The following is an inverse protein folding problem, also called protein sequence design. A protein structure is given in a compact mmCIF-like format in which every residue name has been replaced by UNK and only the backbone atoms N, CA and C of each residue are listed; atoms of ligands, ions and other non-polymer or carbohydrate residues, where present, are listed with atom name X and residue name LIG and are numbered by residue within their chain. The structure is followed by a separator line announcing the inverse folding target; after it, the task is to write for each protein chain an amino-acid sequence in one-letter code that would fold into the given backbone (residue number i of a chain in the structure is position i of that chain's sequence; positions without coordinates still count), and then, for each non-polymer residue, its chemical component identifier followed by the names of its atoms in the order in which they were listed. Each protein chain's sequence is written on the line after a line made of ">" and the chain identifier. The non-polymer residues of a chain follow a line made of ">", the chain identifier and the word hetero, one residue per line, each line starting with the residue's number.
data_IF_334699659690
#
_entry.id   IF_334699659690
#
_cell.length_a   1.000
_cell.length_b   1.000
_cell.length_c   1.000
_cell.angle_alpha   90.00
_cell.angle_beta   90.00
_cell.angle_gamma   90.00
#
_symmetry.space_group_name_H-M   'P 1'
#
loop_
_entity.id
_entity.type
_entity.pdbx_description
1 polymer ?
#
# COMPACT_ATOMS: atom_id res chain seq x y z
N UNK A 1 -20.23 29.77 31.80
CA UNK A 1 -19.85 28.80 32.21
C UNK A 1 -20.58 27.30 31.89
N UNK A 2 -19.65 26.77 31.43
CA UNK A 2 -18.57 26.14 31.07
C UNK A 2 -18.91 25.33 29.92
N UNK A 3 -18.14 25.57 28.82
CA UNK A 3 -18.56 24.21 27.37
C UNK A 3 -17.21 23.33 27.89
N UNK A 4 -17.61 22.17 27.46
CA UNK A 4 -17.13 21.06 27.70
C UNK A 4 -16.59 20.64 26.46
N UNK A 5 -15.05 20.98 26.30
CA UNK A 5 -14.07 20.70 25.95
C UNK A 5 -13.71 18.71 25.65
N UNK A 6 -14.59 18.96 24.46
CA UNK A 6 -14.63 17.35 23.79
C UNK A 6 -12.80 16.99 24.12
N UNK A 7 -12.46 16.23 25.21
CA UNK A 7 -10.65 15.58 24.57
C UNK A 7 -10.81 14.71 23.62
N UNK A 8 -10.90 14.50 22.53
CA UNK A 8 -10.59 13.08 21.62
C UNK A 8 -9.47 13.00 21.97
N UNK A 9 -9.72 11.38 22.43
CA UNK A 9 -8.87 10.31 23.26
C UNK A 9 -7.38 10.01 21.96
N UNK A 10 -6.25 10.56 22.33
CA UNK A 10 -5.76 10.33 21.64
C UNK A 10 -4.87 8.77 20.93
N UNK A 11 -4.36 8.30 20.24
CA UNK A 11 -3.91 7.19 20.21
C UNK A 11 -2.79 6.65 20.76
N UNK A 12 -3.49 5.70 21.57
CA UNK A 12 -1.54 5.35 22.14
C UNK A 12 0.06 5.26 21.45
N UNK A 13 0.75 5.41 22.20
CA UNK A 13 2.46 5.77 21.29
C UNK A 13 2.59 4.24 20.63
N UNK A 14 2.43 3.16 21.77
CA UNK A 14 2.77 1.83 21.34
C UNK A 14 1.88 1.41 20.13
N UNK A 15 0.81 2.03 19.47
CA UNK A 15 -0.34 1.75 18.53
C UNK A 15 0.59 2.72 16.89
N UNK A 16 1.53 3.21 17.21
CA UNK A 16 1.78 4.14 16.82
C UNK A 16 3.25 3.69 15.57
N UNK A 17 3.67 3.47 14.65
CA UNK A 17 4.82 3.11 14.11
C UNK A 17 5.98 4.24 14.48
N UNK A 18 5.73 5.30 14.89
CA UNK A 18 7.35 5.90 15.40
C UNK A 18 7.04 6.46 17.20
N UNK A 19 5.72 5.66 17.64
CA UNK A 19 5.97 5.82 19.47
C UNK A 19 5.58 7.03 19.37
N UNK A 20 6.30 8.16 20.20
CA UNK A 20 5.94 9.51 20.23
C UNK A 20 6.29 10.32 19.57
N UNK A 21 7.26 9.88 18.55
CA UNK A 21 8.41 10.31 17.73
C UNK A 21 7.11 11.21 16.77
N UNK A 22 7.10 12.51 15.93
CA UNK A 22 6.40 12.63 14.66
C UNK A 22 7.56 12.33 13.71
N UNK A 23 6.84 12.42 11.83
CA UNK A 23 7.76 12.44 10.98
C UNK A 23 8.89 13.48 10.90
N UNK A 24 9.70 13.16 10.69
CA UNK A 24 11.17 14.31 10.89
C UNK A 24 10.49 15.50 9.64
N UNK A 25 11.62 16.78 10.45
CA UNK A 25 10.48 18.23 10.04
C UNK A 25 11.22 18.49 8.18
N UNK A 26 12.73 17.57 8.05
CA UNK A 26 12.93 17.73 6.80
C UNK A 26 13.69 16.46 6.67
N UNK A 27 14.25 16.20 5.59
CA UNK A 27 15.16 15.29 4.83
C UNK A 27 15.96 15.58 3.94
N UNK A 28 17.18 15.26 3.82
CA UNK A 28 18.02 15.66 2.59
C UNK A 28 18.39 14.52 1.96
N UNK A 29 17.88 14.16 0.80
CA UNK A 29 18.31 13.19 -0.30
C UNK A 29 19.10 13.61 -1.70
N UNK A 30 19.79 12.35 -2.15
CA UNK A 30 20.49 12.94 -3.22
C UNK A 30 20.32 13.91 -4.70
N UNK A 31 18.53 13.80 -4.77
CA UNK A 31 17.78 15.24 -5.39
C UNK A 31 17.13 15.83 -4.67
N UNK A 32 18.17 16.15 -3.30
CA UNK A 32 17.65 17.33 -2.77
C UNK A 32 17.11 17.67 -1.05
N UNK A 33 17.22 19.12 -0.76
CA UNK A 33 16.99 19.23 0.55
C UNK A 33 14.97 19.30 0.34
N UNK A 34 14.13 18.14 1.50
CA UNK A 34 12.57 18.16 1.30
C UNK A 34 12.36 18.57 2.53
N UNK A 35 11.37 19.43 2.86
CA UNK A 35 10.62 19.70 4.43
C UNK A 35 8.91 18.97 4.04
N UNK A 36 8.61 18.41 5.52
CA UNK A 36 7.59 17.61 5.84
C UNK A 36 6.16 18.79 5.33
N UNK A 37 5.08 18.41 4.55
CA UNK A 37 4.44 19.05 3.94
C UNK A 37 3.05 18.26 4.29
N UNK A 38 2.65 17.36 4.96
CA UNK A 38 1.53 16.89 4.85
C UNK A 38 1.59 15.19 5.59
N UNK A 39 0.88 15.12 6.63
CA UNK A 39 1.36 13.98 7.35
C UNK A 39 -0.15 12.48 6.75
N UNK A 40 -0.10 11.69 5.60
CA UNK A 40 -0.96 11.22 5.45
C UNK A 40 -1.44 9.82 6.44
N UNK A 41 -0.66 9.31 6.83
CA UNK A 41 -1.15 8.15 7.59
C UNK A 41 0.16 7.68 8.80
N UNK A 42 -0.35 7.91 10.16
CA UNK A 42 0.83 6.97 11.48
C UNK A 42 -0.31 6.11 11.86
N UNK A 43 -0.44 4.59 11.24
CA UNK A 43 -0.46 3.58 12.08
C UNK A 43 0.54 2.66 12.58
N UNK A 44 0.08 1.39 13.02
CA UNK A 44 1.11 0.61 13.63
C UNK A 44 2.54 0.15 12.73
N UNK A 45 1.75 -0.12 11.67
CA UNK A 45 2.96 -0.46 10.92
C UNK A 45 3.78 0.32 10.40
N UNK A 46 3.42 1.70 9.56
CA UNK A 46 4.24 2.60 8.69
C UNK A 46 3.61 3.59 9.34
N UNK A 47 4.55 5.33 9.13
CA UNK A 47 3.95 6.53 9.13
C UNK A 47 4.39 7.07 7.34
N UNK A 48 3.33 7.78 6.82
CA UNK A 48 3.69 7.79 5.54
C UNK A 48 3.46 9.53 5.58
N UNK A 49 3.75 10.39 4.58
CA UNK A 49 4.03 11.59 4.32
C UNK A 49 4.62 12.15 3.56
N UNK A 50 3.97 13.41 3.16
CA UNK A 50 4.10 13.86 1.83
C UNK A 50 5.21 15.51 2.13
N UNK A 51 6.53 15.37 2.04
CA UNK A 51 7.30 16.57 1.63
C UNK A 51 7.90 17.06 0.16
N UNK A 52 7.81 18.47 0.09
CA UNK A 52 8.01 19.15 -0.38
C UNK A 52 9.76 19.90 -0.25
N UNK A 53 10.62 19.93 -1.31
CA UNK A 53 11.37 20.72 -1.80
C UNK A 53 11.46 21.07 -3.32
N UNK A 54 12.80 21.97 -3.46
CA UNK A 54 12.87 22.42 -4.75
C UNK A 54 12.85 21.97 -6.07
N UNK A 55 13.13 20.52 -5.77
CA UNK A 55 13.36 19.56 -6.70
C UNK A 55 11.57 18.60 -6.78
N UNK A 56 10.55 19.30 -6.40
CA UNK A 56 9.59 19.02 -6.44
C UNK A 56 8.98 17.98 -5.19
N UNK A 57 8.13 17.30 -5.24
CA UNK A 57 7.09 16.61 -4.08
C UNK A 57 7.09 15.04 -4.02
N UNK A 58 7.42 14.41 -2.67
CA UNK A 58 8.17 13.12 -2.54
C UNK A 58 7.24 12.72 -1.40
N UNK A 59 6.82 11.24 -1.71
CA UNK A 59 6.46 10.97 -0.25
C UNK A 59 7.68 10.03 0.40
N UNK A 60 7.20 10.10 1.58
CA UNK A 60 8.61 9.51 2.61
C UNK A 60 7.52 8.65 3.34
N UNK A 61 8.02 7.23 3.39
CA UNK A 61 7.25 5.62 4.45
C UNK A 61 8.22 5.40 5.17
N UNK A 62 8.07 5.09 6.83
CA UNK A 62 8.54 5.02 7.82
C UNK A 62 8.09 4.02 8.27
N UNK A 63 8.44 2.87 8.38
CA UNK A 63 8.56 1.34 8.85
C UNK A 63 8.63 1.18 10.71
N UNK A 64 7.55 0.83 11.26
CA UNK A 64 7.67 0.45 12.87
C UNK A 64 8.95 0.87 13.41
N UNK A 65 9.38 1.56 14.55
CA UNK A 65 10.70 1.74 14.99
C UNK A 65 9.98 1.82 16.55
N UNK A 66 8.43 1.64 16.96
CA UNK A 66 8.21 1.51 18.24
C UNK A 66 7.94 0.31 18.53
N UNK A 67 8.23 0.16 19.81
CA UNK A 67 8.40 -1.05 20.46
C UNK A 67 6.71 -1.57 20.99
N UNK A 68 6.03 -2.43 20.84
CA UNK A 68 4.50 -3.42 21.16
C UNK A 68 4.91 -3.77 22.17
N UNK A 69 4.67 -3.13 23.54
CA UNK A 69 5.15 -3.69 25.02
C UNK A 69 6.39 -3.93 25.18
N UNK A 70 6.83 -4.96 25.52
CA UNK A 70 8.21 -5.35 25.30
C UNK A 70 8.79 -5.94 24.72
N UNK A 71 7.99 -5.94 23.31
CA UNK A 71 8.76 -6.35 22.30
C UNK A 71 9.06 -5.08 21.35
N UNK A 72 10.68 -5.03 20.66
CA UNK A 72 11.37 -4.64 20.09
C UNK A 72 10.74 -4.62 18.41
N UNK A 73 9.80 -4.16 17.62
CA UNK A 73 9.28 -4.59 16.49
C UNK A 73 10.00 -4.04 15.47
N UNK A 74 11.00 -3.07 15.78
CA UNK A 74 12.06 -2.21 14.97
C UNK A 74 12.44 -2.99 13.72
N UNK A 75 12.92 -4.22 13.80
CA UNK A 75 13.41 -5.37 12.90
C UNK A 75 12.02 -5.61 12.37
N UNK A 76 11.05 -5.30 11.95
CA UNK A 76 9.94 -5.38 11.34
C UNK A 76 10.21 -4.46 10.24
N UNK A 77 9.99 -3.04 10.40
CA UNK A 77 10.02 -1.86 9.85
C UNK A 77 11.15 -1.76 8.52
N UNK A 78 12.64 -2.30 9.37
CA UNK A 78 14.07 -2.37 8.68
C UNK A 78 13.48 -3.28 6.95
N UNK A 79 12.80 -4.42 7.66
CA UNK A 79 12.75 -5.74 6.69
C UNK A 79 11.42 -5.28 5.49
N UNK A 80 10.41 -4.75 6.32
CA UNK A 80 9.34 -3.83 4.90
C UNK A 80 10.17 -3.20 4.26
N UNK A 81 11.11 -2.23 4.74
CA UNK A 81 11.77 -1.10 4.14
C UNK A 81 12.71 -1.58 3.07
N UNK A 82 13.67 -2.54 3.30
CA UNK A 82 14.52 -3.05 2.37
C UNK A 82 13.68 -3.91 1.71
N UNK A 83 12.50 -4.66 1.77
CA UNK A 83 11.98 -5.37 0.93
C UNK A 83 11.48 -4.49 0.20
N UNK A 84 10.69 -3.60 0.65
CA UNK A 84 9.68 -2.58 -0.33
C UNK A 84 10.57 -1.37 -1.33
N UNK A 85 11.84 -1.55 -0.99
CA UNK A 85 12.89 -0.56 -2.21
C UNK A 85 13.18 -1.37 -2.78
N UNK A 86 13.58 -2.46 -2.99
CA UNK A 86 14.18 -3.46 -3.58
C UNK A 86 12.94 -3.74 -4.72
N UNK A 87 11.79 -3.82 -3.96
CA UNK A 87 10.36 -3.93 -5.30
C UNK A 87 10.29 -2.57 -6.34
N UNK A 88 10.61 -1.18 -5.51
CA UNK A 88 10.71 0.16 -6.67
C UNK A 88 11.88 -0.23 -7.46
N UNK A 89 13.05 -0.60 -6.97
CA UNK A 89 14.69 -0.79 -7.94
C UNK A 89 14.06 -1.50 -8.95
N UNK A 90 13.59 -2.78 -8.75
CA UNK A 90 13.13 -3.69 -9.72
C UNK A 90 12.10 -3.24 -10.59
N UNK A 91 11.45 -2.34 -10.44
CA UNK A 91 10.39 -1.94 -11.09
C UNK A 91 10.33 -0.17 -11.58
N UNK A 92 11.90 0.40 -11.75
CA UNK A 92 12.15 1.85 -11.18
C UNK A 92 11.61 2.15 -12.97
N UNK A 93 11.81 1.20 -13.86
CA UNK A 93 11.75 1.64 -15.72
C UNK A 93 10.10 1.46 -15.52
N UNK A 94 9.45 1.29 -14.91
CA UNK A 94 7.58 0.86 -15.06
C UNK A 94 7.22 2.34 -15.25
N UNK A 95 6.24 3.40 -16.12
CA UNK A 95 6.32 4.64 -15.76
C UNK A 95 4.74 4.72 -15.25
N UNK A 96 4.07 3.23 -14.53
CA UNK A 96 3.28 2.90 -13.75
C UNK A 96 3.46 2.59 -12.27
N UNK A 97 4.98 2.97 -12.20
CA UNK A 97 5.27 2.96 -10.68
C UNK A 97 6.42 4.33 -10.32
N UNK A 98 6.39 5.16 -9.19
CA UNK A 98 6.27 6.41 -8.78
C UNK A 98 8.27 6.14 -8.73
N UNK A 99 8.86 7.06 -9.15
CA UNK A 99 10.38 6.90 -9.56
C UNK A 99 10.84 6.62 -7.61
N UNK A 100 11.96 5.63 -7.59
CA UNK A 100 12.31 5.56 -6.54
C UNK A 100 13.21 6.74 -6.16
N UNK A 101 13.10 7.73 -5.13
CA UNK A 101 14.25 8.38 -4.72
C UNK A 101 15.45 7.69 -3.61
N UNK A 102 15.36 6.28 -3.28
CA UNK A 102 16.27 5.71 -2.34
C UNK A 102 15.80 5.58 -0.86
N UNK A 103 16.73 5.36 0.02
CA UNK A 103 16.28 4.81 1.66
C UNK A 103 16.49 6.06 2.14
N UNK A 104 15.68 6.45 3.17
CA UNK A 104 15.51 7.36 4.56
C UNK A 104 15.89 6.29 5.87
N UNK A 105 17.05 6.09 6.14
CA UNK A 105 17.68 5.55 6.84
C UNK A 105 17.45 4.10 6.89
N UNK A 106 17.01 3.15 7.73
CA UNK A 106 17.27 2.03 8.02
C UNK A 106 15.87 1.50 7.68
N UNK A 107 14.31 2.44 7.68
CA UNK A 107 13.25 1.92 8.30
C UNK A 107 12.55 2.87 7.58
N UNK A 108 13.21 3.58 6.21
CA UNK A 108 12.16 4.35 5.46
C UNK A 108 12.68 4.13 4.12
N UNK A 109 11.87 4.85 2.91
CA UNK A 109 12.23 4.94 1.85
C UNK A 109 11.38 6.07 1.62
N UNK A 110 11.96 7.02 0.17
CA UNK A 110 11.52 7.54 -0.66
C UNK A 110 11.30 7.47 -1.97
N UNK A 111 10.46 8.03 -2.75
CA UNK A 111 9.64 7.91 -4.27
C UNK A 111 9.22 9.14 -4.11
N UNK A 112 8.84 9.28 -5.55
CA UNK A 112 8.14 10.42 -6.36
C UNK A 112 6.62 10.45 -5.74
N UNK A 113 6.26 11.93 -5.20
CA UNK A 113 4.54 12.11 -5.52
C UNK A 113 3.95 12.09 -6.70
N UNK A 114 3.03 11.39 -6.84
CA UNK A 114 2.29 11.24 -7.84
C UNK A 114 1.06 12.26 -7.51
N UNK A 115 0.85 13.90 -8.49
CA UNK A 115 -0.22 14.56 -9.02
C UNK A 115 -1.43 13.14 -9.25
N UNK A 116 -2.25 13.64 -8.46
CA UNK A 116 -3.16 12.72 -8.62
C UNK A 116 -4.40 12.50 -7.15
N UNK A 117 -4.98 11.41 -7.13
CA UNK A 117 -5.91 10.74 -5.79
C UNK A 117 -5.87 9.04 -5.53
N UNK A 118 -5.72 8.56 -4.77
CA UNK A 118 -6.44 7.11 -4.74
C UNK A 118 -7.41 6.78 -5.19
N UNK A 119 -7.69 5.82 -6.12
CA UNK A 119 -9.13 5.18 -7.08
C UNK A 119 -9.95 5.13 -5.98
N UNK A 120 -11.16 5.89 -6.46
CA UNK A 120 -12.16 5.66 -5.44
C UNK A 120 -13.52 4.55 -5.84
N UNK A 121 -13.57 3.83 -5.32
CA UNK A 121 -14.66 2.35 -5.26
C UNK A 121 -15.91 3.52 -6.02
N UNK A 122 -16.06 3.12 -7.41
CA UNK A 122 -17.30 3.37 -8.13
C UNK A 122 -16.60 4.88 -8.88
N UNK A 123 -15.90 5.02 -9.16
CA UNK A 123 -15.37 6.04 -9.75
C UNK A 123 -14.92 5.94 -11.69
N UNK A 124 -15.46 6.64 -12.04
CA UNK A 124 -15.18 6.70 -13.64
C UNK A 124 -13.75 7.03 -14.30
N UNK A 125 -12.70 6.59 -14.20
CA UNK A 125 -11.69 6.48 -15.03
C UNK A 125 -11.50 6.22 -16.28
N UNK A 126 -11.16 6.69 -17.32
CA UNK A 126 -10.44 6.79 -18.79
C UNK A 126 -11.00 5.53 -19.27
N UNK A 127 -11.20 5.52 -20.87
CA UNK A 127 -11.83 4.04 -20.91
C UNK A 127 -9.97 3.21 -21.40
N UNK A 128 -9.18 3.66 -21.42
CA UNK A 128 -7.63 3.13 -21.86
C UNK A 128 -7.22 2.32 -20.03
N UNK A 129 -7.58 2.95 -18.95
CA UNK A 129 -6.89 2.91 -17.52
C UNK A 129 -7.04 1.69 -17.16
N UNK A 130 -7.72 0.80 -17.37
CA UNK A 130 -7.71 -1.35 -17.03
C UNK A 130 -6.48 -1.23 -18.26
N UNK A 131 -6.66 -1.04 -19.27
CA UNK A 131 -5.68 -2.25 -20.53
C UNK A 131 -4.29 -1.52 -19.85
N UNK A 132 -3.88 -0.04 -19.22
CA UNK A 132 -2.71 0.46 -19.24
C UNK A 132 -2.04 -0.52 -17.59
N UNK A 133 -3.58 -0.50 -16.68
CA UNK A 133 -3.01 -1.16 -15.46
C UNK A 133 -2.87 -3.02 -15.82
N UNK A 134 -3.49 -3.29 -16.66
CA UNK A 134 -3.18 -4.94 -16.97
C UNK A 134 -1.73 -4.86 -17.46
N UNK A 135 -1.39 -4.04 -18.24
CA UNK A 135 0.09 -3.98 -18.66
C UNK A 135 0.88 -3.85 -17.79
N UNK A 136 0.96 -2.84 -16.95
CA UNK A 136 1.18 -2.55 -15.77
C UNK A 136 1.87 -3.94 -14.75
N UNK A 137 0.60 -4.80 -14.34
CA UNK A 137 0.77 -5.98 -13.76
C UNK A 137 1.38 -7.28 -14.58
N UNK A 138 1.08 -6.83 -15.90
CA UNK A 138 2.10 -8.12 -16.51
C UNK A 138 3.42 -8.36 -16.82
N UNK A 139 4.06 -7.06 -16.73
CA UNK A 139 5.35 -6.30 -16.76
C UNK A 139 6.08 -6.78 -16.00
N UNK A 140 4.86 -6.92 -14.22
CA UNK A 140 5.28 -7.00 -12.95
C UNK A 140 5.59 -8.57 -12.81
N UNK A 141 4.69 -9.19 -13.63
CA UNK A 141 4.54 -10.50 -13.42
C UNK A 141 5.70 -11.37 -14.36
N UNK A 142 6.09 -10.83 -15.54
CA UNK A 142 7.24 -11.01 -16.22
C UNK A 142 8.79 -11.28 -15.26
N UNK A 143 8.82 -10.22 -14.13
CA UNK A 143 10.06 -10.07 -13.49
C UNK A 143 9.66 -11.02 -12.34
N UNK A 144 9.30 -11.69 -12.74
CA UNK A 144 9.05 -13.09 -11.19
C UNK A 144 8.34 -12.01 -10.10
N UNK A 145 7.67 -11.12 -10.46
CA UNK A 145 7.16 -10.79 -9.50
C UNK A 145 6.11 -10.88 -9.14
N UNK A 146 4.87 -10.54 -7.80
CA UNK A 146 3.34 -10.79 -7.89
C UNK A 146 3.37 -9.36 -6.85
N UNK A 147 1.91 -8.64 -7.11
CA UNK A 147 1.88 -6.87 -6.55
C UNK A 147 0.89 -7.31 -5.13
N UNK A 148 0.39 -8.61 -5.10
CA UNK A 148 -0.50 -9.03 -4.21
C UNK A 148 -1.76 -8.01 -3.39
N UNK A 149 -1.89 -6.86 -3.66
CA UNK A 149 -2.07 -5.54 -2.62
C UNK A 149 -3.39 -4.83 -3.43
N UNK A 150 -3.60 -5.86 -4.47
CA UNK A 150 -4.84 -4.76 -5.35
C UNK A 150 -5.97 -4.92 -5.21
N UNK A 151 -6.29 -5.64 -3.91
CA UNK A 151 -7.74 -5.66 -3.26
C UNK A 151 -7.95 -3.97 -2.98
N UNK A 152 -6.95 -3.39 -2.27
CA UNK A 152 -6.99 -2.27 -1.68
C UNK A 152 -6.87 -1.19 -3.22
N UNK A 153 -8.37 -0.38 -3.87
CA UNK A 153 -7.63 -0.12 -4.36
C UNK A 153 -7.42 1.56 -4.33
N UNK A 154 -7.07 1.67 -2.97
CA UNK A 154 -6.44 3.06 -2.76
C UNK A 154 -4.84 3.19 -2.77
N UNK A 155 -4.11 1.68 -3.27
CA UNK A 155 -2.97 1.60 -3.93
C UNK A 155 -2.84 1.72 -5.08
N UNK A 156 -3.69 2.03 -5.80
CA UNK A 156 -3.75 1.98 -7.20
C UNK A 156 -4.28 4.25 -7.49
N UNK A 157 -2.94 4.92 -8.16
CA UNK A 157 -3.31 5.93 -7.99
C UNK A 157 -3.96 6.59 -9.43
N UNK A 158 -4.97 6.89 -9.93
CA UNK A 158 -5.06 7.57 -10.97
C UNK A 158 -4.56 9.37 -11.07
N UNK A 159 -3.58 9.28 -11.60
CA UNK A 159 -2.98 10.39 -12.24
C UNK A 159 -3.63 11.73 -12.66
N UNK A 160 -3.18 12.63 -12.29
CA UNK A 160 -3.85 13.87 -13.07
C UNK A 160 -3.60 13.92 -14.90
N UNK A 161 -2.46 12.79 -15.11
CA UNK A 161 -2.69 12.52 -16.52
C UNK A 161 -3.29 11.66 -17.19
N UNK A 162 -4.53 11.23 -16.27
CA UNK A 162 -5.42 10.18 -16.47
C UNK A 162 -4.62 8.37 -16.42
N UNK A 163 -3.28 8.54 -16.05
CA UNK A 163 -2.36 7.19 -15.88
C UNK A 163 -2.57 6.41 -14.75
N UNK A 164 -2.46 5.09 -14.45
CA UNK A 164 -2.55 3.94 -13.59
C UNK A 164 -1.15 4.20 -12.71
N UNK A 165 -1.13 4.66 -11.42
CA UNK A 165 0.21 4.34 -10.78
C UNK A 165 0.07 3.55 -10.00
N UNK A 166 1.09 2.67 -9.21
CA UNK A 166 0.80 1.51 -8.24
C UNK A 166 2.07 2.10 -7.10
N UNK A 167 1.21 1.90 -5.97
CA UNK A 167 2.00 2.30 -4.91
C UNK A 167 1.94 1.09 -3.52
N UNK A 168 2.67 1.44 -2.57
CA UNK A 168 2.39 -0.02 -1.70
C UNK A 168 3.11 -0.80 -2.04
N UNK A 169 4.57 -1.51 -2.35
CA UNK A 169 4.82 -2.78 -2.75
C UNK A 169 4.97 -3.52 -1.33
N UNK A 170 4.49 -3.22 -0.38
CA UNK A 170 5.32 -3.57 1.28
C UNK A 170 5.02 -5.06 1.51
N UNK A 171 3.66 -5.58 0.25
CA UNK A 171 3.04 -7.24 1.09
C UNK A 171 3.85 -7.57 -0.53
N UNK A 172 4.31 -7.28 -1.83
CA UNK A 172 4.50 -7.79 -3.09
C UNK A 172 5.39 -8.49 -2.80
N UNK A 173 5.21 -9.96 -3.61
CA UNK A 173 5.87 -10.57 -3.54
C UNK A 173 7.13 -10.64 -4.20
N UNK A 174 8.64 -10.75 -3.86
CA UNK A 174 9.50 -10.58 -4.35
C UNK A 174 10.46 -11.99 -4.32
N UNK A 175 11.01 -12.49 -4.61
CA UNK A 175 12.33 -14.05 -4.34
C UNK A 175 13.53 -13.68 -5.46
N UNK A 176 14.56 -13.59 -5.00
CA UNK A 176 16.15 -13.54 -6.32
C UNK A 176 15.77 -15.15 -6.56
N UNK A 177 15.91 -15.43 -7.93
CA UNK A 177 16.44 -16.37 -8.60
C UNK A 177 17.44 -17.14 -8.01
N UNK A 178 18.41 -16.57 -7.35
CA UNK A 178 19.16 -16.90 -6.47
C UNK A 178 19.09 -18.05 -4.84
N UNK A 179 18.25 -17.45 -4.26
CA UNK A 179 17.38 -17.66 -3.15
C UNK A 179 16.41 -18.64 -3.70
N UNK A 180 16.00 -19.24 -4.88
CA UNK A 180 15.14 -20.09 -5.07
C UNK A 180 14.09 -20.14 -5.76
N UNK A 181 13.85 -18.78 -5.80
CA UNK A 181 12.16 -18.23 -6.22
C UNK A 181 11.68 -19.00 -7.42
N UNK A 182 12.78 -19.53 -8.55
CA UNK A 182 11.68 -20.47 -9.47
C UNK A 182 11.62 -21.98 -9.25
N UNK A 183 11.60 -22.25 -7.79
CA UNK A 183 11.77 -23.92 -7.82
C UNK A 183 10.06 -24.19 -7.32
N UNK A 184 10.69 -25.21 -6.77
CA UNK A 184 8.99 -25.80 -6.39
C UNK A 184 9.28 -25.90 -5.01
N UNK A 185 8.13 -25.31 -4.13
CA UNK A 185 6.98 -25.30 -4.35
C UNK A 185 6.93 -23.32 -4.51
N UNK A 186 8.15 -22.27 -4.48
CA UNK A 186 7.84 -21.45 -4.58
C UNK A 186 7.56 -20.75 -6.10
N UNK A 187 7.55 -21.54 -6.61
CA UNK A 187 7.43 -20.86 -8.27
C UNK A 187 5.99 -21.26 -8.36
N UNK A 188 5.30 -22.17 -7.83
CA UNK A 188 4.02 -22.22 -7.57
C UNK A 188 3.34 -21.52 -6.89
N UNK A 189 3.77 -20.93 -5.71
CA UNK A 189 2.76 -19.96 -5.07
C UNK A 189 3.20 -18.69 -5.97
N UNK A 190 4.39 -18.30 -6.05
CA UNK A 190 4.11 -17.15 -7.09
C UNK A 190 3.28 -17.05 -8.43
N UNK A 191 2.56 -18.01 -9.02
CA UNK A 191 2.02 -18.46 -10.04
C UNK A 191 0.62 -17.91 -9.17
N UNK A 192 0.70 -18.65 -7.98
CA UNK A 192 -1.15 -18.24 -7.40
C UNK A 192 -1.00 -16.77 -7.51
N UNK A 193 -0.23 -16.14 -6.79
CA UNK A 193 -0.38 -14.89 -6.27
C UNK A 193 -0.38 -13.96 -7.23
N UNK A 194 0.11 -14.62 -8.50
CA UNK A 194 0.14 -13.66 -9.89
C UNK A 194 -1.54 -13.79 -10.52
N UNK A 195 -1.77 -15.06 -10.25
CA UNK A 195 -3.61 -15.29 -10.72
C UNK A 195 -4.37 -14.56 -9.94
N UNK A 196 -4.44 -14.34 -8.85
CA UNK A 196 -4.95 -13.24 -7.46
C UNK A 196 -5.02 -12.02 -7.88
N UNK A 197 -3.87 -11.24 -8.16
CA UNK A 197 -3.65 -9.84 -9.16
C UNK A 197 -4.67 -9.96 -10.47
N UNK A 198 -4.43 -10.85 -11.45
CA UNK A 198 -5.30 -10.79 -12.12
C UNK A 198 -6.80 -10.92 -11.96
N UNK A 199 -7.27 -11.44 -10.94
CA UNK A 199 -8.99 -11.78 -10.13
C UNK A 199 -8.80 -10.28 -9.90
N UNK A 200 -7.88 -9.87 -9.10
CA UNK A 200 -8.31 -8.21 -8.35
C UNK A 200 -8.49 -7.17 -9.27
N UNK A 201 -7.55 -7.18 -10.60
CA UNK A 201 -8.06 -6.21 -11.57
C UNK A 201 -9.59 -6.48 -12.09
N UNK A 202 -9.35 -7.50 -12.43
CA UNK A 202 -10.92 -7.89 -12.96
C UNK A 202 -12.49 -7.44 -11.94
N UNK A 203 -12.14 -8.02 -10.83
CA UNK A 203 -12.70 -7.44 -9.44
C UNK A 203 -13.07 -5.54 -9.71
N UNK A 204 -11.72 -4.55 -9.48
CA UNK A 204 -11.67 -3.38 -9.84
C UNK A 204 -12.62 -3.03 -11.00
N UNK A 205 -12.06 -3.70 -12.06
CA UNK A 205 -12.48 -2.90 -13.11
C UNK A 205 -14.22 -3.16 -13.49
N UNK A 206 -14.40 -4.23 -12.70
CA UNK A 206 -16.06 -4.50 -12.67
C UNK A 206 -17.13 -3.43 -12.01
N UNK A 207 -15.88 -2.89 -11.02
CA UNK A 207 -16.38 -2.05 -9.44
C UNK A 207 -16.80 -0.12 -10.18
N UNK A 208 -16.09 -0.01 -11.44
CA UNK A 208 -15.51 0.76 -11.61
C UNK A 208 -16.07 1.20 -13.24
N UNK A 209 -15.56 0.38 -14.17
CA UNK A 209 -15.69 0.82 -15.71
C UNK A 209 -16.26 -0.66 -15.85
N UNK A 210 -17.55 -1.49 -15.26
CA UNK A 210 -18.28 -2.43 -15.93
C UNK A 210 -18.31 -2.48 -17.36
N UNK A 211 -18.59 -0.95 -18.32
CA UNK A 211 -19.14 -0.86 -19.41
C UNK A 211 -18.20 -1.31 -20.53
N UNK A 212 -17.07 -1.70 -20.42
CA UNK A 212 -16.00 -1.54 -20.52
C UNK A 212 -15.72 -3.19 -20.50
N UNK A 213 -16.32 -3.73 -19.90
CA UNK A 213 -15.93 -5.44 -20.03
C UNK A 213 -16.93 -6.11 -20.89
N UNK A 214 -16.01 -7.16 -21.51
CA UNK A 214 -17.49 -8.21 -22.20
C UNK A 214 -17.89 -8.54 -21.65
N UNK A 215 -19.00 -9.16 -22.06
CA UNK A 215 -20.06 -10.02 -20.66
C UNK A 215 -19.66 -11.61 -20.37
N UNK A 216 -18.55 -11.84 -21.05
CA UNK A 216 -17.92 -13.11 -20.50
C UNK A 216 -16.96 -13.09 -19.13
N UNK A 217 -16.42 -11.88 -19.34
CA UNK A 217 -15.65 -11.36 -18.23
C UNK A 217 -16.13 -10.30 -16.93
N UNK A 218 -17.06 -9.89 -17.05
CA UNK A 218 -17.97 -9.62 -16.19
C UNK A 218 -18.41 -10.79 -15.78
N UNK A 219 -19.36 -12.05 -16.11
CA UNK A 219 -19.61 -13.46 -15.64
C UNK A 219 -18.42 -14.21 -14.75
N UNK A 220 -17.07 -13.77 -15.63
CA UNK A 220 -16.17 -14.43 -15.10
C UNK A 220 -15.32 -14.02 -13.55
N UNK A 221 -15.36 -12.48 -13.65
CA UNK A 221 -15.40 -11.78 -12.52
C UNK A 221 -15.84 -12.04 -11.01
N UNK A 222 -17.18 -12.87 -11.32
CA UNK A 222 -18.16 -12.96 -9.84
C UNK A 222 -17.63 -14.10 -9.24
N UNK A 223 -17.06 -15.48 -10.54
CA UNK A 223 -16.43 -16.76 -9.61
C UNK A 223 -15.19 -16.18 -8.86
N UNK A 224 -15.34 -16.66 -7.72
CA UNK A 224 -14.29 -16.12 -6.42
C UNK A 224 -13.76 -17.27 -6.58
N UNK A 225 -12.43 -17.66 -6.99
CA UNK A 225 -11.09 -18.44 -6.93
C UNK A 225 -11.59 -19.53 -5.77
N UNK A 226 -10.88 -20.45 -5.48
CA UNK A 226 -11.63 -20.80 -4.32
C UNK A 226 -9.81 -21.21 -3.15
N UNK A 227 -9.38 -20.66 -3.49
CA UNK A 227 -8.06 -20.31 -3.11
C UNK A 227 -8.36 -18.24 -2.13
N UNK A 228 -8.83 -17.74 -2.99
CA UNK A 228 -9.25 -16.73 -2.22
C UNK A 228 -10.43 -16.67 -1.53
N UNK A 229 -11.34 -18.08 -1.50
CA UNK A 229 -12.34 -18.22 -0.24
C UNK A 229 -11.48 -19.09 0.50
N UNK A 230 -10.70 -19.78 0.40
CA UNK A 230 -10.13 -20.35 1.32
C UNK A 230 -9.23 -18.89 2.51
N UNK A 231 -8.92 -18.21 1.92
CA UNK A 231 -8.04 -17.41 2.18
C UNK A 231 -9.07 -16.27 3.44
N UNK A 232 -10.02 -16.47 2.84
CA UNK A 232 -11.30 -15.70 3.51
C UNK A 232 -11.69 -16.10 4.90
N UNK A 233 -11.65 -17.81 4.47
CA UNK A 233 -12.30 -18.47 5.62
C UNK A 233 -10.95 -18.36 7.07
N UNK A 234 -9.78 -18.63 6.58
CA UNK A 234 -8.69 -18.69 7.66
C UNK A 234 -8.35 -17.90 8.22
N UNK A 235 -8.56 -16.12 7.46
CA UNK A 235 -8.14 -15.51 8.28
C UNK A 235 -8.90 -14.51 8.83
N UNK A 236 -10.69 -14.65 8.29
CA UNK A 236 -11.89 -14.45 9.31
C UNK A 236 -11.70 -14.16 10.69
N UNK A 237 -11.07 -15.17 11.40
CA UNK A 237 -10.97 -15.44 12.82
C UNK A 237 -10.06 -14.94 13.35
N UNK A 238 -8.76 -15.21 12.61
CA UNK A 238 -7.70 -13.86 13.02
C UNK A 238 -7.57 -12.29 12.83
N UNK A 239 -8.53 -11.56 11.67
CA UNK A 239 -9.24 -10.59 11.79
C UNK A 239 -10.49 -10.15 12.97
N UNK A 240 -10.52 -11.01 13.08
CA UNK A 240 -11.95 -11.15 14.40
C UNK A 240 -11.38 -11.03 15.74
N UNK A 241 -10.14 -11.47 16.06
CA UNK A 241 -9.97 -11.48 17.27
C UNK A 241 -8.90 -10.25 17.23
N UNK A 242 -7.86 -9.73 15.76
CA UNK A 242 -7.62 -8.71 16.06
C UNK A 242 -8.14 -7.53 16.03
N UNK A 243 -9.44 -7.33 15.16
CA UNK A 243 -10.37 -6.17 15.99
C UNK A 243 -10.63 -5.96 17.26
N UNK A 244 -10.74 -7.30 18.35
CA UNK A 244 -11.19 -7.01 19.49
C UNK A 244 -10.03 -6.79 20.21
N UNK A 245 -8.98 -7.13 20.37
CA UNK A 245 -7.75 -6.51 20.70
C UNK A 245 -7.92 -5.17 20.50
N UNK A 246 -7.64 -4.96 18.99
CA UNK A 246 -7.71 -3.75 19.36
C UNK A 246 -8.56 -2.68 19.67
N UNK A 247 -9.88 -3.09 19.51
CA UNK A 247 -11.04 -2.04 20.07
C UNK A 247 -10.60 -1.87 21.88
N UNK A 248 -9.91 -3.15 22.48
CA UNK A 248 -9.76 -3.02 23.94
C UNK A 248 -8.47 -1.59 24.13
N UNK A 249 -7.60 -1.55 23.50
CA UNK A 249 -6.32 -0.98 23.60
C UNK A 249 -6.75 0.63 22.72
N UNK A 250 -7.10 0.83 21.53
CA UNK A 250 -7.70 2.05 21.08
C UNK A 250 -9.26 2.09 20.60
N UNK A 251 -10.13 2.45 21.76
CA UNK A 251 -11.51 2.68 21.38
C UNK A 251 -11.93 3.62 20.25
N UNK A 252 -10.60 4.59 20.03
CA UNK A 252 -10.90 5.93 19.09
C UNK A 252 -10.78 5.52 17.75
N UNK A 253 -10.88 4.21 17.10
CA UNK A 253 -10.33 3.88 15.92
C UNK A 253 -12.12 3.40 15.45
N UNK A 254 -12.90 3.84 15.81
CA UNK A 254 -14.54 3.49 15.99
C UNK A 254 -15.01 4.64 14.98
N UNK A 255 -14.18 6.03 14.92
CA UNK A 255 -14.30 7.11 14.71
C UNK A 255 -14.08 7.26 12.74
N UNK A 256 -12.79 6.86 12.43
CA UNK A 256 -11.65 6.93 11.51
C UNK A 256 -11.91 6.15 10.29
N UNK A 257 -11.53 4.99 10.38
CA UNK A 257 -11.20 4.08 9.73
C UNK A 257 -12.71 3.92 8.29
N UNK A 258 -13.67 4.45 7.91
CA UNK A 258 -14.05 4.61 6.31
C UNK A 258 -13.32 5.79 5.77
N UNK A 259 -11.91 5.68 4.58
CA UNK A 259 -11.47 6.45 4.22
C UNK A 259 -12.18 8.07 3.47
N UNK A 260 -12.49 8.78 4.67
CA UNK A 260 -13.00 10.48 4.63
C UNK A 260 -11.78 10.94 4.09
N UNK A 261 -11.37 11.56 2.85
CA UNK A 261 -10.64 12.55 2.42
C UNK A 261 -11.53 13.48 3.02
N UNK A 262 -11.07 14.42 4.27
CA UNK A 262 -11.56 15.70 4.39
C UNK A 262 -10.54 16.53 3.18
N UNK A 263 -11.31 17.22 2.15
CA UNK A 263 -10.58 18.28 1.36
C UNK A 263 -10.15 19.37 2.16
#
# INVERSE_FOLDING_TARGET
>A
MSSKKSTAKKTPACLLALGRSDMPASVALESGEYRLDKVFKHDFFAATARYVGDNGKIVIKIGRKAWFWFVPLGWIGRWHAGHESGCYEALDDLAAVPKFLGRVGKHGLAHAYIEGHPLRKGERVPDDFFDKLREAIAAIHQRGMAYVDLEKCENVIVGDDGQPYLIDFQISWRLSKWLGGELFPLRLLRKRLQQSDWYHIRKLQRRTRPDLMSEDDLKASYHKPFYVRAHGYLTRPITKLRRRILNKIDPVQKRGERGRVNE
#
